data_IF_074718678204
#
_entry.id   IF_074718678204
#
_cell.length_a   1.000
_cell.length_b   1.000
_cell.length_c   1.000
_cell.angle_alpha   90.00
_cell.angle_beta   90.00
_cell.angle_gamma   90.00
#
_symmetry.space_group_name_H-M   'P 1'
#
loop_
_entity.id
_entity.type
_entity.pdbx_description
1 polymer ?
#
# COMPACT_ATOMS: atom_id res chain seq x y z
N UNK A 1 30.68 6.22 -10.28
CA UNK A 1 29.41 5.18 -10.64
C UNK A 1 28.22 5.28 -9.88
N UNK A 2 26.86 5.72 -10.76
CA UNK A 2 26.01 5.61 -9.76
C UNK A 2 25.24 4.12 -10.04
N UNK A 3 25.15 4.12 -8.10
CA UNK A 3 25.03 3.07 -7.98
C UNK A 3 23.51 2.55 -7.87
N UNK A 4 23.04 1.37 -8.92
CA UNK A 4 21.66 0.86 -9.04
C UNK A 4 21.18 -0.27 -8.15
N UNK A 5 19.51 -0.22 -7.61
CA UNK A 5 18.93 -1.07 -7.05
C UNK A 5 17.93 -1.03 -7.79
N UNK A 6 17.98 -3.33 -7.66
CA UNK A 6 16.49 -3.40 -8.24
C UNK A 6 15.49 -2.90 -7.00
N UNK A 7 14.27 -2.45 -7.74
CA UNK A 7 13.07 -1.95 -6.91
C UNK A 7 11.97 -3.31 -7.25
N UNK A 8 11.47 -3.98 -6.41
CA UNK A 8 10.69 -5.42 -6.80
C UNK A 8 9.53 -5.57 -5.66
N UNK A 9 9.14 -6.72 -6.17
CA UNK A 9 7.74 -7.06 -5.79
C UNK A 9 7.83 -8.70 -5.32
N UNK A 10 7.91 -8.98 -4.49
CA UNK A 10 7.39 -10.42 -3.69
C UNK A 10 6.48 -10.83 -2.80
N UNK A 11 6.40 -12.04 -2.94
CA UNK A 11 5.68 -12.71 -2.27
C UNK A 11 6.68 -13.59 -0.79
N UNK A 12 5.99 -14.04 0.63
CA UNK A 12 7.09 -14.40 1.36
C UNK A 12 5.77 -15.27 2.17
N UNK A 13 6.21 -16.55 3.02
CA UNK A 13 5.13 -16.93 4.33
C UNK A 13 6.56 -17.30 5.08
N UNK A 14 6.04 -16.76 6.41
CA UNK A 14 6.61 -16.70 7.54
C UNK A 14 6.01 -17.45 8.25
N UNK A 15 5.88 -18.51 9.22
CA UNK A 15 5.06 -19.31 10.14
C UNK A 15 3.97 -19.54 9.91
N UNK A 16 3.64 -20.02 8.06
CA UNK A 16 2.59 -19.73 8.19
C UNK A 16 1.38 -18.93 7.61
N UNK A 17 1.94 -17.77 7.82
CA UNK A 17 1.51 -15.83 7.38
C UNK A 17 2.06 -16.07 6.12
N UNK A 18 1.37 -15.56 5.12
CA UNK A 18 1.54 -15.24 3.68
C UNK A 18 1.53 -13.48 3.78
N UNK A 19 2.18 -12.93 3.08
CA UNK A 19 2.82 -11.69 2.80
C UNK A 19 3.51 -10.83 2.02
N UNK A 20 3.14 -9.78 1.14
CA UNK A 20 3.78 -9.17 0.24
C UNK A 20 5.01 -8.21 0.11
N UNK A 21 5.70 -8.07 0.09
CA UNK A 21 7.13 -7.14 0.06
C UNK A 21 7.10 -6.64 -1.52
N UNK A 22 7.52 -5.10 -1.09
CA UNK A 22 7.79 -4.29 -2.12
C UNK A 22 9.14 -3.64 -1.36
N UNK A 23 10.12 -4.36 -2.02
CA UNK A 23 11.63 -3.10 -1.56
C UNK A 23 12.83 -2.82 -2.62
N UNK A 24 14.04 -2.73 -2.07
CA UNK A 24 14.98 -2.02 -2.62
C UNK A 24 16.04 -3.64 -2.24
N UNK A 25 16.82 -4.04 -3.31
CA UNK A 25 18.00 -4.61 -3.14
C UNK A 25 19.32 -4.13 -4.36
N UNK A 26 20.27 -4.39 -3.70
CA UNK A 26 21.62 -4.82 -4.77
C UNK A 26 21.78 -5.96 -5.58
N UNK A 27 21.10 -7.02 -4.99
CA UNK A 27 20.96 -8.35 -5.32
C UNK A 27 20.24 -8.37 -6.55
N UNK A 28 21.25 -9.24 -7.51
CA UNK A 28 19.76 -9.81 -8.99
C UNK A 28 18.74 -10.14 -8.49
N UNK A 29 18.95 -11.29 -7.53
CA UNK A 29 17.45 -12.27 -7.27
C UNK A 29 17.05 -11.69 -6.04
N UNK A 30 16.25 -10.98 -6.02
CA UNK A 30 15.59 -10.82 -4.92
C UNK A 30 15.45 -11.97 -3.45
N UNK A 31 15.09 -12.95 -4.20
CA UNK A 31 14.92 -14.21 -3.62
C UNK A 31 16.29 -14.94 -2.35
N UNK A 32 17.14 -14.28 -3.14
CA UNK A 32 18.41 -14.51 -2.06
C UNK A 32 18.35 -13.45 -1.17
N UNK A 33 17.72 -12.61 -0.67
CA UNK A 33 17.54 -11.32 0.12
C UNK A 33 17.08 -12.10 1.56
N UNK A 34 16.25 -13.11 1.52
CA UNK A 34 15.40 -13.46 2.47
C UNK A 34 14.36 -15.08 2.49
N UNK A 35 15.15 -15.99 3.09
CA UNK A 35 14.46 -17.54 3.29
C UNK A 35 12.86 -17.51 2.98
N UNK A 36 12.19 -16.28 3.82
CA UNK A 36 10.87 -16.31 3.46
C UNK A 36 10.02 -16.10 2.06
N UNK A 37 11.02 -15.22 1.34
CA UNK A 37 10.54 -15.42 -0.10
C UNK A 37 10.34 -16.27 -0.68
N UNK A 38 9.12 -16.26 -1.58
CA UNK A 38 8.77 -17.72 -2.14
C UNK A 38 8.93 -16.99 -3.80
N UNK A 39 8.29 -16.38 -4.45
CA UNK A 39 7.89 -15.59 -6.02
C UNK A 39 8.03 -14.03 -6.00
N UNK A 40 9.11 -13.64 -7.11
CA UNK A 40 8.79 -12.75 -7.87
C UNK A 40 8.62 -12.13 -8.57
N UNK A 41 7.48 -11.50 -8.84
CA UNK A 41 6.24 -10.79 -9.55
C UNK A 41 7.04 -9.46 -10.48
N UNK A 42 7.47 -8.68 -9.82
CA UNK A 42 8.18 -7.34 -10.33
C UNK A 42 9.39 -7.58 -9.95
N UNK A 43 10.60 -7.12 -10.86
CA UNK A 43 11.76 -6.44 -10.42
C UNK A 43 12.00 -5.22 -11.54
N UNK A 44 12.41 -4.07 -11.08
CA UNK A 44 12.83 -3.52 -12.99
C UNK A 44 14.49 -2.98 -11.79
N UNK A 45 15.41 -2.42 -12.29
CA UNK A 45 16.78 -1.98 -11.84
C UNK A 45 16.71 -0.40 -12.22
N UNK A 46 17.20 0.23 -11.26
CA UNK A 46 16.74 2.00 -11.63
C UNK A 46 18.14 2.29 -10.32
N UNK A 47 17.86 3.78 -10.71
CA UNK A 47 19.56 4.24 -10.01
C UNK A 47 19.30 4.48 -8.35
N UNK A 48 19.66 4.46 -7.70
CA UNK A 48 19.92 4.23 -5.89
C UNK A 48 18.62 5.53 -5.77
N UNK A 49 19.13 6.51 -5.94
CA UNK A 49 18.17 7.97 -5.37
C UNK A 49 16.67 7.74 -5.75
N UNK A 50 16.92 7.12 -7.29
CA UNK A 50 15.41 6.72 -7.62
C UNK A 50 14.76 5.80 -7.52
N UNK A 51 15.09 4.42 -6.79
CA UNK A 51 14.47 3.52 -6.25
C UNK A 51 14.17 4.00 -4.43
N UNK A 52 14.66 4.73 -4.63
CA UNK A 52 13.89 5.22 -3.10
C UNK A 52 12.86 5.78 -3.38
N UNK A 53 12.99 7.12 -4.04
CA UNK A 53 12.22 8.12 -3.96
C UNK A 53 10.55 7.16 -4.49
N UNK A 54 10.68 6.08 -5.59
CA UNK A 54 9.52 5.55 -5.78
C UNK A 54 9.37 4.61 -4.80
N UNK A 55 10.12 4.07 -4.29
CA UNK A 55 9.58 2.91 -3.10
C UNK A 55 8.72 4.15 -2.11
N UNK A 56 9.14 4.90 -1.85
CA UNK A 56 8.74 5.97 -0.84
C UNK A 56 7.42 6.50 -0.80
N UNK A 57 7.44 6.78 -2.32
CA UNK A 57 5.69 6.87 -3.10
C UNK A 57 5.20 5.59 -3.09
N UNK A 58 5.37 4.68 -3.12
CA UNK A 58 4.31 3.63 -3.05
C UNK A 58 4.20 2.97 -1.73
N UNK A 59 5.01 3.36 -0.53
CA UNK A 59 4.61 3.27 0.69
C UNK A 59 3.89 4.35 1.48
N UNK A 60 3.89 5.15 0.95
CA UNK A 60 2.50 6.43 1.28
C UNK A 60 1.34 6.05 0.69
N UNK A 61 1.81 5.48 -1.02
CA UNK A 61 0.60 5.13 -1.31
C UNK A 61 -0.53 3.63 -0.73
N UNK A 62 0.37 2.97 -0.08
CA UNK A 62 -0.36 1.43 0.49
C UNK A 62 -0.60 1.88 1.99
N UNK A 63 0.02 2.94 2.75
CA UNK A 63 -0.18 3.76 4.09
C UNK A 63 -1.47 4.32 3.96
N UNK A 64 -1.48 4.99 2.82
CA UNK A 64 -3.07 5.36 2.49
C UNK A 64 -3.80 4.93 2.32
N UNK A 65 -4.16 3.74 1.43
CA UNK A 65 -5.37 2.57 0.88
C UNK A 65 -5.24 1.96 2.05
N UNK A 66 -4.58 1.47 3.02
CA UNK A 66 -4.82 0.19 4.09
C UNK A 66 -5.83 1.30 5.32
N UNK A 67 -5.29 2.58 5.22
CA UNK A 67 -6.22 3.75 6.45
C UNK A 67 -7.41 3.76 5.78
N UNK A 68 -7.26 3.95 4.25
CA UNK A 68 -8.96 3.98 4.27
C UNK A 68 -10.01 2.87 4.36
N UNK A 69 -9.38 1.66 3.80
CA UNK A 69 -9.57 0.59 4.19
C UNK A 69 -10.30 0.84 5.25
N UNK A 70 -9.65 0.83 6.54
CA UNK A 70 -9.71 0.75 7.83
C UNK A 70 -10.63 1.97 8.66
N UNK A 71 -10.91 2.93 7.84
CA UNK A 71 -11.51 3.74 8.19
C UNK A 71 -12.97 3.70 7.19
N UNK A 72 -13.05 3.03 6.48
CA UNK A 72 -13.86 2.61 5.98
C UNK A 72 -14.69 1.17 6.84
N UNK A 73 -14.48 0.90 7.52
CA UNK A 73 -14.63 0.01 8.69
C UNK A 73 -14.44 -1.55 8.12
N UNK A 74 -13.44 -1.53 7.30
CA UNK A 74 -12.90 -2.89 6.72
C UNK A 74 -11.32 -3.59 7.72
N UNK A 75 -11.52 -4.73 7.57
CA UNK A 75 -10.73 -5.02 8.18
C UNK A 75 -9.36 -5.83 7.71
N UNK A 76 -8.19 -5.66 7.58
CA UNK A 76 -6.84 -5.91 6.85
C UNK A 76 -6.35 -6.66 7.89
N UNK A 77 -6.05 -7.94 7.87
CA UNK A 77 -5.14 -8.71 8.20
C UNK A 77 -3.71 -8.13 8.38
N UNK A 78 -2.82 -7.38 9.79
CA UNK A 78 -1.96 -7.13 9.74
C UNK A 78 -0.43 -8.86 10.05
N UNK A 79 -0.08 -9.03 8.64
CA UNK A 79 1.27 -9.83 9.11
C UNK A 79 2.41 -9.43 10.08
N UNK A 80 3.07 -10.84 10.96
CA UNK A 80 4.49 -10.32 11.10
C UNK A 80 5.34 -9.49 10.48
N UNK A 81 5.03 -9.74 8.85
CA UNK A 81 5.93 -9.14 7.88
C UNK A 81 5.12 -8.14 7.25
N UNK A 82 5.65 -7.60 6.56
CA UNK A 82 5.38 -6.72 4.81
C UNK A 82 3.70 -6.59 5.18
N UNK A 83 3.13 -6.79 3.50
CA UNK A 83 1.72 -6.13 3.28
C UNK A 83 0.77 -7.42 3.16
N UNK A 84 -0.33 -7.43 3.81
CA UNK A 84 -1.16 -8.00 3.94
C UNK A 84 -1.75 -8.79 1.94
N UNK A 85 -1.83 -10.05 2.50
CA UNK A 85 -2.69 -10.97 1.46
C UNK A 85 -3.77 -10.67 0.96
N UNK A 86 -4.54 -9.80 2.25
CA UNK A 86 -6.07 -9.32 2.30
C UNK A 86 -5.79 -8.27 0.69
N UNK A 87 -4.63 -7.08 0.85
CA UNK A 87 -4.66 -6.64 -0.70
C UNK A 87 -4.14 -7.77 -1.92
N UNK A 88 -4.94 -7.76 -2.65
CA UNK A 88 -4.62 -8.95 -3.66
C UNK A 88 -3.12 -8.42 -4.83
N UNK A 89 -2.83 -8.99 -5.51
CA UNK A 89 -1.35 -8.96 -6.30
C UNK A 89 -1.95 -7.44 -7.22
N UNK A 90 -2.84 -7.97 -7.52
CA UNK A 90 -2.97 -7.09 -8.89
C UNK A 90 -2.96 -5.65 -8.57
N UNK A 91 -3.77 -5.04 -7.20
CA UNK A 91 -3.45 -3.72 -6.80
C UNK A 91 -2.22 -2.98 -6.22
N UNK A 92 -1.32 -4.28 -5.85
CA UNK A 92 0.53 -3.77 -5.74
C UNK A 92 1.44 -3.91 -6.64
N UNK A 93 0.53 -4.69 -7.86
CA UNK A 93 1.24 -4.32 -9.33
C UNK A 93 1.03 -3.22 -10.49
N UNK A 94 -0.77 -2.64 -9.67
CA UNK A 94 -0.67 -1.29 -10.39
C UNK A 94 -0.16 -0.21 -9.36
N UNK A 95 -0.05 -0.02 -8.44
CA UNK A 95 0.46 1.01 -7.40
C UNK A 95 2.08 0.56 -7.96
N UNK A 96 2.77 -0.19 -8.11
CA UNK A 96 4.04 -0.13 -8.48
C UNK A 96 4.43 -0.06 -9.58
N UNK A 97 3.48 -0.12 -10.76
CA UNK A 97 3.62 0.34 -12.47
C UNK A 97 3.39 1.67 -12.76
N UNK A 98 1.99 2.09 -11.64
CA UNK A 98 1.93 3.63 -11.83
C UNK A 98 2.97 4.33 -11.54
N UNK A 99 3.78 4.36 -9.71
CA UNK A 99 4.73 5.22 -9.55
C UNK A 99 6.26 4.84 -10.22
N UNK A 100 6.48 3.60 -10.73
CA UNK A 100 7.73 3.38 -11.99
C UNK A 100 7.40 3.92 -13.06
N UNK A 101 6.43 4.30 -14.13
CA UNK A 101 5.97 4.41 -15.03
C UNK A 101 5.90 6.47 -14.66
N UNK A 102 5.49 6.92 -13.68
CA UNK A 102 5.62 8.03 -13.49
C UNK A 102 6.98 8.95 -13.36
N UNK A 103 7.63 8.42 -12.68
CA UNK A 103 8.87 8.49 -12.79
C UNK A 103 10.21 8.92 -13.57
N UNK A 104 9.48 8.40 -14.95
CA UNK A 104 9.82 8.91 -16.20
C UNK A 104 9.91 10.42 -16.13
N UNK A 105 8.93 10.50 -15.72
CA UNK A 105 8.52 12.53 -16.24
C UNK A 105 8.83 13.34 -14.68
N UNK A 106 10.18 13.40 -14.01
CA UNK A 106 9.92 13.90 -12.67
C UNK A 106 9.44 15.15 -11.79
N UNK A 107 9.38 15.96 -12.93
CA UNK A 107 8.19 17.27 -12.36
C UNK A 107 7.09 16.51 -12.43
N UNK A 108 6.78 15.83 -12.97
CA UNK A 108 4.90 15.54 -12.59
C UNK A 108 4.80 14.25 -11.45
N UNK A 109 6.68 13.32 -11.30
CA UNK A 109 6.25 12.82 -10.42
C UNK A 109 6.49 13.43 -8.97
N UNK A 110 7.52 14.54 -8.90
CA UNK A 110 6.97 15.60 -7.82
C UNK A 110 5.71 16.02 -7.62
N UNK A 111 5.12 17.07 -8.37
CA UNK A 111 3.53 17.36 -8.23
C UNK A 111 2.58 16.11 -7.36
N UNK A 112 2.83 14.60 -8.28
CA UNK A 112 1.79 13.62 -7.91
C UNK A 112 1.72 13.06 -6.34
N UNK A 113 3.35 12.79 -6.14
CA UNK A 113 3.29 12.91 -5.06
C UNK A 113 2.98 14.30 -3.86
N UNK A 114 3.14 15.61 -3.96
CA UNK A 114 2.47 16.35 -3.56
C UNK A 114 0.95 16.28 -2.86
N UNK A 115 0.49 15.84 -4.04
CA UNK A 115 -0.81 15.62 -4.25
C UNK A 115 -1.49 14.26 -3.33
N UNK A 116 -0.52 13.31 -3.17
CA UNK A 116 -0.57 11.88 -2.31
C UNK A 116 -0.17 12.39 -1.18
N UNK A 117 0.73 13.50 -0.69
CA UNK A 117 0.46 13.63 0.67
C UNK A 117 -0.33 14.43 1.11
N UNK A 118 -0.62 15.45 0.02
CA UNK A 118 -1.77 16.39 0.48
C UNK A 118 -3.19 15.19 1.14
N UNK A 119 -3.26 14.38 -0.07
CA UNK A 119 -4.58 13.70 0.78
C UNK A 119 -4.79 12.96 1.62
N UNK A 120 -3.50 12.46 2.16
CA UNK A 120 -3.48 12.15 3.35
C UNK A 120 -3.91 12.65 4.58
N UNK A 121 -3.81 14.18 4.39
CA UNK A 121 -4.54 15.08 5.41
C UNK A 121 -5.98 15.66 4.74
N UNK A 122 -6.63 15.50 3.39
CA UNK A 122 -7.81 16.01 2.69
C UNK A 122 -8.55 14.77 1.90
N UNK A 123 -9.21 14.34 2.55
CA UNK A 123 -10.22 13.13 1.32
C UNK A 123 -10.68 14.19 0.22
N UNK A 124 -9.84 13.58 -1.09
CA UNK A 124 -10.39 13.92 -1.87
C UNK A 124 -11.50 13.58 -2.70
N UNK A 125 -11.88 12.21 -2.19
CA UNK A 125 -12.80 11.64 -2.49
C UNK A 125 -14.29 12.49 -2.88
N UNK A 126 -14.55 13.29 -1.81
CA UNK A 126 -15.55 15.03 -1.47
C UNK A 126 -16.00 14.77 -2.64
N UNK A 127 -17.47 14.51 -3.30
CA UNK A 127 -17.95 15.34 -4.42
C UNK A 127 -17.62 16.73 -4.83
N UNK A 128 -17.81 18.04 -3.66
CA UNK A 128 -17.37 19.10 -3.95
C UNK A 128 -16.24 19.27 -4.55
N UNK A 129 -15.07 18.52 -3.57
CA UNK A 129 -13.72 19.01 -3.90
C UNK A 129 -13.54 18.61 -5.39
N UNK A 130 -13.62 17.50 -6.40
CA UNK A 130 -13.38 17.29 -6.83
C UNK A 130 -14.20 17.97 -8.60
N UNK A 131 -15.41 18.62 -8.03
CA UNK A 131 -16.22 19.86 -8.91
C UNK A 131 -15.49 20.69 -9.38
N UNK A 132 -14.36 20.92 -7.76
CA UNK A 132 -13.96 22.40 -8.03
C UNK A 132 -12.15 22.59 -8.23
N UNK A 133 -11.86 20.92 -8.78
CA UNK A 133 -10.52 20.89 -9.16
C UNK A 133 -10.71 20.58 -10.47
N UNK A 134 -9.98 21.44 -11.49
CA UNK A 134 -9.89 21.37 -13.08
C UNK A 134 -8.19 21.62 -13.17
N UNK A 135 -7.87 21.19 -14.63
CA UNK A 135 -6.89 21.08 -15.33
C UNK A 135 -6.06 19.52 -14.34
N UNK A 136 -4.95 20.22 -14.50
CA UNK A 136 -3.80 19.29 -14.30
C UNK A 136 -4.13 18.38 -12.87
N UNK A 137 -4.53 19.35 -11.92
CA UNK A 137 -5.01 18.41 -10.32
C UNK A 137 -6.08 17.45 -10.28
N UNK A 138 -7.03 18.23 -11.28
CA UNK A 138 -8.11 17.74 -11.21
C UNK A 138 -8.03 16.04 -11.91
N UNK A 139 -7.33 15.86 -12.98
CA UNK A 139 -7.21 14.98 -13.25
C UNK A 139 -6.30 13.58 -12.63
N UNK A 140 -4.95 14.34 -12.07
CA UNK A 140 -4.00 13.18 -11.30
C UNK A 140 -4.81 13.15 -9.59
N UNK A 141 -5.47 14.02 -9.58
CA UNK A 141 -6.51 13.58 -8.36
C UNK A 141 -7.55 12.22 -8.53
N UNK A 142 -7.91 11.87 -9.55
CA UNK A 142 -8.46 10.63 -10.41
C UNK A 142 -7.80 9.45 -10.33
N UNK A 143 -6.59 9.83 -10.88
CA UNK A 143 -5.91 8.70 -10.63
C UNK A 143 -5.22 7.84 -9.60
N UNK A 144 -5.16 9.12 -8.79
CA UNK A 144 -4.68 8.90 -7.78
C UNK A 144 -5.86 8.07 -6.40
N UNK A 145 -6.81 8.73 -6.67
CA UNK A 145 -8.08 8.49 -6.12
C UNK A 145 -8.18 6.91 -6.87
N UNK A 146 -8.20 6.33 -7.96
CA UNK A 146 -8.53 4.97 -8.51
C UNK A 146 -7.72 3.84 -7.79
N UNK A 147 -6.07 4.08 -6.83
CA UNK A 147 -5.02 3.36 -7.17
C UNK A 147 -6.01 3.37 -5.13
N UNK A 148 -6.66 4.10 -5.07
CA UNK A 148 -7.20 3.84 -3.69
C UNK A 148 -8.72 3.41 -3.37
N UNK A 149 -9.18 2.86 -4.70
CA UNK A 149 -10.76 2.39 -4.33
C UNK A 149 -10.65 0.84 -3.97
N UNK A 150 -9.46 -0.06 -3.87
CA UNK A 150 -9.54 -1.42 -3.46
C UNK A 150 -10.15 -1.22 -2.07
N UNK A 151 -11.17 -2.18 -2.19
CA UNK A 151 -12.00 -2.18 -0.83
C UNK A 151 -12.35 -4.05 -0.42
N UNK A 152 -11.75 -4.49 0.39
CA UNK A 152 -11.79 -6.05 0.50
C UNK A 152 -12.86 -6.82 0.64
N UNK A 153 -13.31 -7.86 0.08
CA UNK A 153 -14.71 -8.67 -0.14
C UNK A 153 -15.38 -8.60 1.23
N UNK A 154 -15.23 -8.90 2.15
CA UNK A 154 -15.59 -8.25 3.32
C UNK A 154 -15.40 -7.43 4.39
N UNK A 155 -16.68 -7.35 5.28
CA UNK A 155 -16.10 -6.22 6.41
C UNK A 155 -16.08 -7.87 7.26
N UNK A 156 -14.81 -8.22 7.54
CA UNK A 156 -14.57 -9.14 8.68
C UNK A 156 -15.04 -8.23 9.75
N UNK A 157 -16.14 -8.83 10.63
CA UNK A 157 -16.97 -8.37 11.80
C UNK A 157 -15.82 -9.47 12.57
N UNK A 158 -15.31 -8.62 13.67
CA UNK A 158 -14.77 -9.13 14.75
C UNK A 158 -15.75 -9.56 15.32
N UNK A 159 -16.35 -10.58 15.26
CA UNK A 159 -17.13 -10.75 16.74
C UNK A 159 -16.02 -11.13 17.89
N UNK A 160 -15.57 -10.18 18.26
CA UNK A 160 -15.05 -9.75 19.75
C UNK A 160 -16.22 -10.91 20.19
N UNK A 161 -15.86 -12.38 20.75
CA UNK A 161 -16.96 -13.33 21.61
C UNK A 161 -16.19 -12.43 22.44
N UNK A 162 -16.78 -12.07 23.11
CA UNK A 162 -16.60 -11.59 24.90
C UNK A 162 -16.83 -12.90 25.42
N UNK A 163 -15.79 -13.14 26.48
CA UNK A 163 -15.48 -14.63 26.86
C UNK A 163 -17.02 -14.28 28.01
N UNK A 164 -17.73 -15.66 27.52
CA UNK A 164 -18.87 -15.70 28.05
C UNK A 164 -19.40 -15.60 29.59
N UNK A 165 -18.32 -15.78 30.19
CA UNK A 165 -17.52 -15.45 31.95
C UNK A 165 -17.60 -13.96 32.28
N UNK A 166 -17.77 -12.93 31.46
CA UNK A 166 -17.91 -11.41 31.78
C UNK A 166 -19.29 -11.15 32.69
N UNK A 167 -20.67 -12.03 32.51
CA UNK A 167 -21.42 -11.55 33.23
C UNK A 167 -21.93 -12.57 34.57
N UNK A 168 -20.50 -12.87 35.48
CA UNK A 168 -20.70 -13.16 36.85
C UNK A 168 -19.99 -12.24 37.54
N UNK A 169 -20.37 -10.87 37.90
CA UNK A 169 -20.05 -10.37 38.92
C UNK A 169 -21.21 -8.96 39.24
N UNK A 170 -22.26 -9.20 39.99
CA UNK A 170 -23.49 -8.38 40.97
C UNK A 170 -23.68 -9.40 41.79
N UNK A 171 -23.27 -8.51 43.18
CA UNK A 171 -23.68 -9.19 44.57
C UNK A 171 -24.57 -8.59 44.64
N UNK A 172 -25.85 -9.14 44.53
CA UNK A 172 -27.02 -9.18 45.21
C UNK A 172 -26.88 -8.84 46.30
N UNK A 173 -27.68 -7.13 47.21
CA UNK A 173 -27.80 -6.33 48.21
C UNK A 173 -28.59 -6.07 48.33
#
# INVERSE_FOLDING_TARGET
MTECQFLYLVNGEKQGEGFWRIGLTKNEDPLKEDKCFLECYRKELIGESAAKEILNAIEINLANLINDCISDGYFLETPSQGISYDLPLNILEEIYDFWLNLYKEKDLFEKVVGLLIIRRKMNFSHPAMIKGLKGFTGEWVKQIESLHRYRPPSKKTFNRQDPMWADSDQPLA
#
